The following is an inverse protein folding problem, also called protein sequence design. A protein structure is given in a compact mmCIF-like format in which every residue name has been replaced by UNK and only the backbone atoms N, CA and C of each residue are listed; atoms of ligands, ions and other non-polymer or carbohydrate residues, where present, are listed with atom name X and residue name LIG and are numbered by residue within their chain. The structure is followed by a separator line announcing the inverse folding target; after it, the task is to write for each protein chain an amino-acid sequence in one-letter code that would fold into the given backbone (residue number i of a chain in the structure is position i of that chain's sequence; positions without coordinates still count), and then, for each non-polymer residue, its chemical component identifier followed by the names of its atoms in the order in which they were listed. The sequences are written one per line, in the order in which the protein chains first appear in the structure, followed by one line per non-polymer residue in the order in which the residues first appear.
data_IF_008018112210
#
_entry.id   IF_008018112210
#
_cell.length_a   1.000
_cell.length_b   1.000
_cell.length_c   1.000
_cell.angle_alpha   90.00
_cell.angle_beta   90.00
_cell.angle_gamma   90.00
#
_symmetry.space_group_name_H-M   'P 1'
#
loop_
_entity.id
_entity.type
_entity.pdbx_description
1 polymer ?
#
# COMPACT_ATOMS: atom_id res chain seq x y z
N UNK A 1 10.53 23.65 4.16
CA UNK A 1 10.89 22.47 2.72
C UNK A 1 9.37 22.04 2.63
N UNK A 2 8.88 22.50 1.54
CA UNK A 2 7.44 22.03 1.17
C UNK A 2 8.01 20.98 0.38
N UNK A 3 7.84 19.29 1.00
CA UNK A 3 8.46 18.54 0.77
C UNK A 3 8.00 17.58 -0.48
N UNK A 4 8.52 16.74 -1.40
CA UNK A 4 8.04 15.84 -2.61
C UNK A 4 6.28 15.67 -2.47
N UNK A 5 5.27 15.73 -3.15
CA UNK A 5 4.26 15.88 -2.78
C UNK A 5 3.62 13.82 -3.16
N UNK A 6 3.24 13.65 -2.65
CA UNK A 6 2.45 12.46 -2.62
C UNK A 6 1.96 11.90 -4.39
N UNK A 7 1.26 12.67 -4.86
CA UNK A 7 1.22 12.94 -6.48
C UNK A 7 2.44 12.66 -7.11
N UNK A 8 3.94 13.28 -7.10
CA UNK A 8 4.98 13.40 -7.62
C UNK A 8 5.72 12.04 -7.47
N UNK A 9 5.50 11.54 -6.03
CA UNK A 9 5.84 9.85 -5.83
C UNK A 9 4.99 9.08 -6.91
N UNK A 10 4.21 9.52 -6.81
CA UNK A 10 2.84 8.46 -8.08
C UNK A 10 3.71 8.38 -9.54
N UNK A 11 3.73 9.35 -9.94
CA UNK A 11 3.94 9.58 -11.31
C UNK A 11 5.42 8.31 -11.75
N UNK A 12 6.51 8.24 -10.49
CA UNK A 12 6.94 7.37 -10.60
C UNK A 12 7.17 5.83 -11.14
N UNK A 13 5.29 5.36 -10.56
CA UNK A 13 4.76 4.61 -10.34
C UNK A 13 3.64 3.92 -11.80
N UNK A 14 3.22 5.17 -12.53
CA UNK A 14 2.63 5.44 -13.54
C UNK A 14 2.97 4.65 -14.98
N UNK A 15 4.35 4.49 -15.08
CA UNK A 15 4.90 3.66 -16.27
C UNK A 15 5.12 2.56 -16.27
N UNK A 16 4.64 1.71 -17.24
CA UNK A 16 5.22 0.20 -17.17
C UNK A 16 7.17 0.33 -17.38
N UNK A 17 7.38 -0.27 -16.30
CA UNK A 17 8.69 -1.17 -16.71
C UNK A 17 8.91 -2.73 -18.03
N UNK A 18 10.24 -2.28 -18.32
CA UNK A 18 10.20 -2.95 -19.39
C UNK A 18 10.35 -4.47 -19.31
N UNK A 19 10.83 -4.71 -18.29
CA UNK A 19 11.16 -5.79 -17.22
C UNK A 19 9.56 -6.82 -16.85
N UNK A 20 8.39 -6.12 -16.82
CA UNK A 20 7.09 -6.45 -16.03
C UNK A 20 6.46 -6.79 -16.71
N UNK A 21 5.37 -7.57 -16.64
CA UNK A 21 4.21 -8.84 -17.31
C UNK A 21 2.91 -7.20 -16.86
N UNK A 22 2.25 -6.90 -17.68
CA UNK A 22 1.23 -6.10 -17.31
C UNK A 22 -0.04 -6.40 -18.21
N UNK A 23 0.08 -7.67 -18.08
CA UNK A 23 -1.50 -8.27 -19.29
C UNK A 23 -1.71 -8.77 -18.10
N UNK A 24 -3.79 -8.88 -18.59
CA UNK A 24 -4.49 -8.86 -17.59
C UNK A 24 -4.43 -10.26 -17.12
N UNK A 25 -4.50 -10.83 -15.81
CA UNK A 25 -4.48 -12.14 -15.60
C UNK A 25 -5.79 -13.08 -15.38
N UNK A 26 -6.32 -14.27 -15.83
CA UNK A 26 -7.16 -14.78 -15.34
C UNK A 26 -7.20 -15.33 -13.75
N UNK A 27 -7.86 -15.13 -12.36
CA UNK A 27 -7.82 -15.98 -11.26
C UNK A 27 -8.46 -17.21 -11.16
N UNK A 28 -8.41 -17.75 -10.65
CA UNK A 28 -9.30 -18.73 -10.18
C UNK A 28 -10.43 -18.64 -8.92
N UNK A 29 -11.46 -19.07 -8.89
CA UNK A 29 -12.27 -18.59 -8.40
C UNK A 29 -12.39 -18.31 -6.57
N UNK A 30 -11.01 -19.18 -5.93
CA UNK A 30 -11.23 -19.32 -4.67
C UNK A 30 -9.77 -18.03 -4.36
N UNK A 31 -9.14 -17.67 -5.14
CA UNK A 31 -8.02 -16.14 -5.10
C UNK A 31 -9.26 -14.88 -5.42
N UNK A 32 -10.68 -15.38 -6.15
CA UNK A 32 -11.30 -13.93 -6.28
C UNK A 32 -12.05 -14.33 -5.24
N UNK A 33 -12.48 -14.84 -4.33
CA UNK A 33 -13.45 -15.21 -3.09
C UNK A 33 -12.21 -14.40 -1.80
N UNK A 34 -11.22 -14.57 -1.97
CA UNK A 34 -10.15 -13.93 -1.19
C UNK A 34 -10.38 -12.67 -0.95
N UNK A 35 -10.29 -12.00 -2.18
CA UNK A 35 -10.31 -10.56 -2.95
C UNK A 35 -11.80 -9.74 -2.70
N UNK A 36 -12.83 -10.86 -2.93
CA UNK A 36 -14.25 -10.21 -2.48
C UNK A 36 -14.42 -9.98 -1.06
N UNK A 37 -13.60 -10.76 -0.27
CA UNK A 37 -13.86 -11.02 1.10
C UNK A 37 -12.88 -9.46 1.48
N UNK A 38 -12.23 -9.39 1.22
CA UNK A 38 -11.03 -8.59 1.60
C UNK A 38 -11.49 -7.18 1.26
N UNK A 39 -12.46 -6.82 0.03
CA UNK A 39 -12.68 -5.18 -0.79
C UNK A 39 -14.17 -5.04 0.44
N UNK A 40 -14.81 -6.37 0.44
CA UNK A 40 -16.31 -6.09 1.65
C UNK A 40 -15.75 -5.34 2.79
N UNK A 41 -14.77 -5.91 3.55
CA UNK A 41 -14.45 -5.37 4.70
C UNK A 41 -13.33 -4.15 4.51
N UNK A 42 -13.21 -3.83 3.55
CA UNK A 42 -12.21 -2.68 3.01
C UNK A 42 -12.56 -1.28 3.79
N UNK A 43 -11.91 -0.38 4.61
CA UNK A 43 -12.49 0.54 4.84
C UNK A 43 -12.11 1.52 3.42
N UNK A 44 -12.88 2.71 3.04
CA UNK A 44 -12.67 3.51 2.27
C UNK A 44 -12.26 4.81 2.88
N UNK A 45 -11.28 5.08 3.23
CA UNK A 45 -11.23 6.51 4.82
C UNK A 45 -10.83 7.68 3.60
N UNK A 46 -11.86 8.50 4.12
CA UNK A 46 -12.25 9.93 3.52
C UNK A 46 -13.34 9.78 2.50
N UNK A 47 -13.88 8.67 2.34
CA UNK A 47 -15.51 8.86 2.38
C UNK A 47 -16.51 8.56 3.37
N UNK A 48 -17.68 9.15 3.10
CA UNK A 48 -18.65 9.06 4.06
C UNK A 48 -19.57 8.14 3.93
N UNK A 49 -19.58 7.14 4.79
CA UNK A 49 -20.14 5.38 5.02
C UNK A 49 -21.31 5.91 4.73
N UNK A 50 -22.26 6.86 4.66
CA UNK A 50 -23.83 7.44 4.44
C UNK A 50 -24.01 7.57 2.67
N UNK A 51 -23.04 7.64 1.86
CA UNK A 51 -22.61 7.50 0.48
C UNK A 51 -22.85 6.46 0.30
N UNK A 52 -23.70 5.26 -0.04
CA UNK A 52 -23.69 3.90 0.01
C UNK A 52 -23.74 3.76 -1.34
N UNK A 53 -24.08 4.64 -2.52
CA UNK A 53 -23.76 4.70 -4.07
C UNK A 53 -22.39 4.83 -4.26
N UNK A 54 -21.44 5.76 -3.64
CA UNK A 54 -20.20 6.05 -3.98
C UNK A 54 -19.16 5.13 -3.51
N UNK A 55 -19.52 4.19 -2.23
CA UNK A 55 -19.11 3.01 -1.34
C UNK A 55 -19.17 1.75 -2.35
N UNK A 56 -20.28 1.48 -2.37
CA UNK A 56 -20.27 0.48 -3.57
C UNK A 56 -19.87 0.73 -4.73
N UNK A 57 -19.88 1.77 -5.71
CA UNK A 57 -19.35 1.86 -6.72
C UNK A 57 -17.42 1.80 -6.45
N UNK A 58 -17.11 2.17 -5.82
CA UNK A 58 -15.25 2.59 -5.55
C UNK A 58 -15.05 0.97 -5.05
N UNK A 59 -15.52 0.02 -4.15
CA UNK A 59 -15.95 -0.78 -3.96
C UNK A 59 -15.49 -2.02 -5.23
N UNK A 60 -16.78 -1.86 -6.04
CA UNK A 60 -16.48 -2.85 -7.09
C UNK A 60 -15.47 -2.36 -8.18
N UNK A 61 -14.99 -0.97 -7.96
CA UNK A 61 -13.73 -0.85 -9.25
C UNK A 61 -12.50 -1.37 -8.35
N UNK A 62 -12.40 -1.38 -7.11
CA UNK A 62 -11.61 -1.73 -6.10
C UNK A 62 -11.22 -3.74 -6.50
N UNK A 63 -12.06 -4.38 -6.39
CA UNK A 63 -12.37 -5.35 -6.38
C UNK A 63 -11.73 -6.20 -8.06
N UNK A 64 -12.80 -5.53 -9.23
CA UNK A 64 -11.97 -5.13 -10.62
C UNK A 64 -10.72 -4.99 -10.50
N UNK A 65 -10.30 -4.25 -10.35
CA UNK A 65 -8.92 -3.36 -10.76
C UNK A 65 -7.96 -4.69 -9.29
N UNK A 66 -7.70 -5.49 -8.43
CA UNK A 66 -7.27 -6.19 -7.70
C UNK A 66 -7.18 -7.60 -8.37
N UNK A 67 -8.46 -8.34 -9.12
CA UNK A 67 -9.29 -9.42 -10.06
C UNK A 67 -8.17 -9.46 -11.33
N UNK A 68 -7.40 -8.56 -11.65
CA UNK A 68 -6.97 -8.06 -13.16
C UNK A 68 -5.07 -8.10 -12.72
N UNK A 69 -4.73 -7.51 -12.23
CA UNK A 69 -3.19 -7.44 -11.83
C UNK A 69 -2.62 -8.92 -11.52
N UNK A 70 -1.56 -8.77 -12.51
CA UNK A 70 -0.65 -10.59 -12.83
C UNK A 70 0.23 -10.12 -11.41
N UNK A 71 -0.46 -9.93 -10.26
CA UNK A 71 0.42 -10.11 -9.20
C UNK A 71 -0.39 -11.11 -8.07
N UNK A 72 -0.05 -12.43 -7.81
CA UNK A 72 -0.49 -13.12 -6.70
C UNK A 72 -0.96 -12.39 -5.44
N UNK A 73 -2.30 -12.14 -5.51
CA UNK A 73 -3.11 -12.10 -4.33
C UNK A 73 -2.62 -11.93 -2.97
N UNK A 74 -2.22 -11.42 -1.81
CA UNK A 74 -1.95 -11.38 -0.82
C UNK A 74 -3.12 -10.85 -0.05
N UNK A 75 -3.39 -11.24 1.37
CA UNK A 75 -4.18 -10.65 2.15
C UNK A 75 -3.55 -8.96 2.85
N UNK A 76 -4.33 -8.09 2.55
CA UNK A 76 -4.30 -6.86 2.72
C UNK A 76 -3.73 -5.89 1.54
N UNK A 77 -3.69 -6.60 0.27
CA UNK A 77 -3.22 -5.50 -0.67
C UNK A 77 -4.79 -5.22 -1.15
N UNK A 78 -5.97 -4.90 -0.67
CA UNK A 78 -7.30 -4.51 -0.92
C UNK A 78 -6.85 -2.94 -0.30
N UNK A 79 -6.55 -3.13 1.10
CA UNK A 79 -6.85 -1.76 1.70
C UNK A 79 -4.73 -1.03 1.41
N UNK A 80 -4.51 -1.31 0.64
CA UNK A 80 -3.20 -0.50 0.04
C UNK A 80 -3.83 -0.13 -1.23
N UNK A 81 -4.86 -1.43 -2.13
CA UNK A 81 -5.11 -0.49 -3.36
C UNK A 81 -6.00 0.24 -3.01
N UNK A 82 -6.74 0.46 -2.26
CA UNK A 82 -8.21 1.19 -1.90
C UNK A 82 -7.73 2.67 -1.79
N UNK A 83 -6.28 3.27 -1.44
CA UNK A 83 -5.99 4.34 -1.37
C UNK A 83 -5.65 5.06 -2.94
N UNK A 84 -5.15 4.03 -3.68
CA UNK A 84 -4.86 4.21 -5.25
C UNK A 84 -6.48 4.80 -5.61
N UNK A 85 -7.42 3.77 -5.36
CA UNK A 85 -8.27 3.77 -5.94
C UNK A 85 -9.17 5.47 -5.64
N UNK A 86 -9.01 5.25 -4.71
CA UNK A 86 -9.87 6.78 -3.95
C UNK A 86 -8.88 7.54 -4.81
N UNK A 87 -7.75 7.83 -4.49
CA UNK A 87 -6.78 8.98 -5.22
C UNK A 87 -7.46 9.30 -6.95
N UNK A 88 -7.66 8.04 -7.78
CA UNK A 88 -7.83 8.04 -8.94
C UNK A 88 -9.41 8.56 -9.30
N UNK A 89 -10.48 7.89 -8.45
CA UNK A 89 -11.62 8.06 -8.79
C UNK A 89 -12.40 7.87 -7.95
N UNK A 90 -12.58 8.84 -6.42
CA UNK A 90 -13.25 9.52 -5.99
C UNK A 90 -14.17 10.30 -6.25
N UNK A 91 -13.26 11.71 -6.83
CA UNK A 91 -13.89 12.65 -7.48
C UNK A 91 -14.56 12.39 -8.74
N UNK A 92 -14.39 11.67 -9.49
CA UNK A 92 -15.02 10.90 -10.72
C UNK A 92 -16.35 10.15 -10.77
N UNK A 93 -15.62 9.09 -9.69
CA UNK A 93 -17.36 8.82 -8.81
C UNK A 93 -18.01 9.40 -8.07
N UNK A 94 -17.88 10.29 -7.52
CA UNK A 94 -18.77 11.81 -7.14
C UNK A 94 -19.01 12.90 -8.09
N UNK A 95 -18.61 13.14 -8.91
CA UNK A 95 -19.40 14.09 -10.10
C UNK A 95 -20.18 13.26 -11.22
N UNK A 96 -19.92 11.84 -11.04
CA UNK A 96 -21.09 11.20 -12.40
C UNK A 96 -22.27 10.64 -11.43
N UNK A 97 -22.19 10.30 -10.02
CA UNK A 97 -23.39 10.01 -9.41
C UNK A 97 -24.13 11.45 -9.41
N UNK A 98 -22.91 12.80 -8.84
CA UNK A 98 -23.89 14.42 -9.04
C UNK A 98 -24.95 14.38 -10.13
N UNK A 99 -24.41 13.79 -11.16
CA UNK A 99 -24.94 14.50 -13.07
C UNK A 99 -25.73 12.88 -13.22
N UNK A 100 -25.97 12.02 -12.41
CA UNK A 100 -27.25 11.19 -12.18
C UNK A 100 -26.87 10.11 -13.63
N UNK A 101 -25.35 10.35 -13.67
CA UNK A 101 -25.20 9.18 -14.50
C UNK A 101 -24.49 8.18 -13.85
N UNK A 102 -23.96 7.83 -12.72
CA UNK A 102 -24.05 6.16 -11.96
C UNK A 102 -25.05 6.60 -10.82
N UNK A 103 -25.95 5.35 -10.54
CA UNK A 103 -26.76 5.04 -10.17
C UNK A 103 -28.29 5.68 -10.15
N UNK A 104 -28.51 5.46 -11.19
CA UNK A 104 -30.05 5.80 -12.18
C UNK A 104 -31.02 4.46 -11.72
N UNK A 105 -30.65 3.43 -10.90
CA UNK A 105 -31.88 2.89 -10.29
C UNK A 105 -32.57 3.91 -9.22
N UNK A 106 -33.76 3.92 -9.12
CA UNK A 106 -34.82 4.08 -7.54
C UNK A 106 -33.93 3.83 -6.20
N UNK A 107 -34.09 4.87 -5.34
CA UNK A 107 -33.75 5.05 -4.08
C UNK A 107 -34.54 4.06 -3.47
N UNK A 108 -33.82 1.98 -3.96
CA UNK A 108 -34.10 0.87 -3.16
C UNK A 108 -33.52 1.38 -1.45
N UNK A 109 -34.20 1.64 -0.50
CA UNK A 109 -33.83 1.41 1.01
C UNK A 109 -32.59 0.23 1.01
N UNK A 110 -31.98 0.41 1.31
CA UNK A 110 -31.17 -0.87 1.92
C UNK A 110 -32.30 -1.70 2.36
N UNK A 111 -32.57 -2.97 2.04
CA UNK A 111 -33.21 -3.87 3.31
C UNK A 111 -31.78 -4.25 3.57
N UNK A 112 -31.10 -4.38 5.25
CA UNK A 112 -30.18 -4.75 5.96
C UNK A 112 -29.95 -5.89 5.41
N UNK A 113 -28.80 -6.05 4.66
CA UNK A 113 -28.48 -7.59 4.61
C UNK A 113 -28.56 -8.36 2.88
N UNK A 114 -28.90 -7.23 1.80
CA UNK A 114 -28.09 -8.24 0.33
C UNK A 114 -26.51 -8.17 0.73
N UNK A 115 -25.71 -9.25 0.99
CA UNK A 115 -24.74 -8.93 1.23
C UNK A 115 -23.90 -8.00 -0.52
N UNK A 116 -23.13 -7.66 -0.57
CA UNK A 116 -22.05 -7.08 -1.32
C UNK A 116 -21.19 -8.45 -1.94
N UNK A 117 -21.81 -8.86 -3.28
CA UNK A 117 -20.96 -9.71 -4.11
C UNK A 117 -20.49 -9.74 -5.25
N UNK A 118 -19.84 -9.69 -5.61
CA UNK A 118 -18.69 -8.87 -6.55
C UNK A 118 -18.47 -9.94 -7.80
N UNK A 119 -18.56 -10.95 -7.56
CA UNK A 119 -18.14 -12.54 -8.09
C UNK A 119 -19.31 -12.19 -8.85
N UNK A 120 -20.79 -12.87 -8.58
CA UNK A 120 -22.33 -12.73 -9.44
C UNK A 120 -22.83 -10.99 -9.45
N UNK A 121 -22.26 -10.55 -10.18
CA UNK A 121 -23.04 -8.87 -10.01
C UNK A 121 -24.36 -9.25 -10.92
N UNK A 122 -25.14 -8.63 -10.48
CA UNK A 122 -26.55 -8.57 -11.94
C UNK A 122 -26.05 -8.05 -13.23
N UNK A 123 -26.81 -8.09 -14.42
CA UNK A 123 -25.78 -8.01 -15.29
C UNK A 123 -25.83 -6.85 -16.13
N UNK A 124 -27.31 -6.18 -15.28
CA UNK A 124 -27.01 -4.66 -15.50
C UNK A 124 -26.01 -3.52 -14.53
N UNK A 125 -26.12 -3.91 -13.66
CA UNK A 125 -24.93 -3.46 -12.29
C UNK A 125 -23.10 -3.54 -13.71
N UNK A 126 -23.22 -4.81 -13.92
CA UNK A 126 -22.13 -5.32 -14.68
C UNK A 126 -21.73 -4.38 -16.33
N UNK A 127 -23.20 -3.89 -16.76
CA UNK A 127 -23.27 -3.23 -17.70
C UNK A 127 -23.09 -1.76 -17.69
N UNK A 128 -23.29 -1.03 -16.29
CA UNK A 128 -23.05 -0.18 -15.92
C UNK A 128 -21.19 -0.01 -15.51
N UNK A 129 -20.93 -0.54 -14.75
CA UNK A 129 -19.59 -1.02 -14.36
C UNK A 129 -18.31 -1.09 -15.89
N UNK A 130 -18.89 -1.72 -16.90
CA UNK A 130 -18.12 -1.49 -18.01
C UNK A 130 -18.25 -0.77 -18.89
N UNK A 131 -19.11 0.14 -19.03
CA UNK A 131 -19.42 1.47 -19.59
C UNK A 131 -18.61 2.92 -18.70
N UNK A 132 -18.49 2.69 -17.46
CA UNK A 132 -17.53 3.50 -16.40
C UNK A 132 -16.27 3.67 -17.32
N UNK A 133 -15.80 2.36 -16.77
CA UNK A 133 -14.22 1.79 -17.27
C UNK A 133 -13.90 1.84 -18.60
N UNK A 134 -14.83 1.86 -19.83
CA UNK A 134 -14.79 1.85 -21.35
C UNK A 134 -14.42 4.09 -21.16
N UNK A 135 -15.42 4.46 -20.25
CA UNK A 135 -15.17 5.86 -20.57
C UNK A 135 -14.20 6.88 -19.77
N UNK A 136 -13.03 5.84 -18.78
CA UNK A 136 -12.53 6.07 -18.00
C UNK A 136 -10.91 5.17 -18.42
N UNK A 137 -10.97 5.00 -19.49
CA UNK A 137 -9.93 3.82 -20.02
C UNK A 137 -8.19 3.84 -19.47
N UNK A 138 -8.19 5.46 -19.43
CA UNK A 138 -6.81 5.62 -19.40
C UNK A 138 -6.43 6.12 -17.89
N UNK A 139 -7.57 5.88 -17.36
CA UNK A 139 -7.05 6.20 -16.00
C UNK A 139 -7.40 4.93 -15.39
N UNK A 140 -7.88 3.84 -15.97
CA UNK A 140 -8.33 2.63 -15.26
C UNK A 140 -6.70 1.85 -15.68
N UNK A 141 -6.20 2.50 -16.79
CA UNK A 141 -4.87 1.91 -17.21
C UNK A 141 -3.78 2.03 -16.44
N UNK A 142 -3.71 3.15 -16.18
CA UNK A 142 -2.66 3.94 -15.27
C UNK A 142 -2.94 3.27 -13.73
N UNK A 143 -4.40 3.12 -13.07
CA UNK A 143 -4.35 2.72 -12.15
C UNK A 143 -4.00 0.72 -12.05
N UNK A 144 -3.76 0.20 -12.54
CA UNK A 144 -3.42 -1.00 -13.15
C UNK A 144 -2.40 -0.86 -13.47
N UNK A 145 -1.65 0.23 -13.91
CA UNK A 145 0.45 -0.36 -13.63
C UNK A 145 0.34 0.18 -12.44
N UNK A 146 0.10 1.31 -11.96
CA UNK A 146 0.45 1.45 -10.29
C UNK A 146 -0.05 0.89 -9.67
N UNK A 147 -0.95 -0.35 -9.17
CA UNK A 147 -1.25 -1.12 -8.49
C UNK A 147 0.17 -2.37 -8.78
N UNK A 148 0.29 -2.13 -10.17
CA UNK A 148 1.46 -3.51 -10.74
C UNK A 148 2.86 -3.42 -10.04
N UNK A 149 3.30 -1.78 -10.54
CA UNK A 149 4.13 -1.62 -9.59
C UNK A 149 4.55 -1.50 -8.26
N UNK A 150 3.35 -1.02 -7.66
CA UNK A 150 3.29 -0.75 -6.18
C UNK A 150 3.88 -2.23 -5.29
N UNK A 151 2.90 -3.41 -5.95
CA UNK A 151 2.85 -4.52 -5.42
C UNK A 151 4.15 -5.19 -5.67
N UNK A 152 4.51 -4.92 -7.18
CA UNK A 152 5.96 -5.88 -7.51
C UNK A 152 6.91 -5.33 -6.64
N UNK A 153 7.26 -4.44 -6.53
CA UNK A 153 7.71 -3.14 -5.92
C UNK A 153 8.01 -3.35 -4.77
N UNK A 154 7.06 -3.30 -3.79
CA UNK A 154 6.68 -2.97 -2.28
C UNK A 154 6.05 -3.97 -1.66
N UNK A 155 4.97 -4.73 -1.92
CA UNK A 155 4.67 -5.45 -0.85
C UNK A 155 5.00 -6.90 -1.49
N UNK A 156 5.29 -7.31 -2.82
CA UNK A 156 5.97 -8.91 -3.27
C UNK A 156 7.03 -9.29 -2.52
N UNK A 157 8.52 -8.30 -2.37
CA UNK A 157 9.50 -8.72 -2.26
C UNK A 157 9.33 -9.15 -0.43
N UNK A 158 8.15 -8.62 0.71
CA UNK A 158 8.33 -8.99 1.81
C UNK A 158 7.22 -10.34 2.15
N UNK A 159 6.85 -10.60 0.78
CA UNK A 159 5.80 -12.19 1.31
C UNK A 159 6.59 -13.16 0.25
N UNK A 160 7.31 -13.12 -0.50
CA UNK A 160 7.81 -14.16 -1.10
C UNK A 160 9.07 -14.71 -0.21
N UNK A 161 9.23 -16.05 -0.88
CA UNK A 161 10.15 -17.23 -0.46
C UNK A 161 9.83 -16.94 1.35
N UNK A 162 8.45 -17.58 1.74
CA UNK A 162 7.91 -17.25 3.17
C UNK A 162 8.49 -16.54 4.16
N UNK A 163 8.10 -15.20 3.80
CA UNK A 163 8.44 -14.24 4.29
C UNK A 163 9.81 -13.42 4.56
N UNK A 164 10.87 -13.98 3.75
CA UNK A 164 12.30 -13.85 4.60
C UNK A 164 12.47 -12.92 4.29
N UNK A 165 12.57 -11.68 3.43
CA UNK A 165 12.95 -10.57 3.57
C UNK A 165 11.71 -9.64 5.23
N UNK A 166 10.83 -10.27 5.32
CA UNK A 166 10.25 -9.85 6.14
C UNK A 166 10.51 -10.07 7.81
N UNK A 167 10.62 -11.38 7.70
CA UNK A 167 11.51 -11.98 9.00
C UNK A 167 12.85 -11.72 9.23
N UNK A 168 13.80 -11.38 8.29
CA UNK A 168 15.02 -10.76 8.45
C UNK A 168 15.12 -9.44 8.93
N UNK A 169 14.33 -8.54 8.30
CA UNK A 169 13.69 -7.24 9.06
C UNK A 169 13.29 -6.62 10.08
N UNK A 170 12.67 -7.53 10.43
CA UNK A 170 11.47 -7.64 12.03
C UNK A 170 12.58 -8.47 12.92
N UNK A 171 13.38 -8.90 12.71
CA UNK A 171 14.56 -9.27 13.79
C UNK A 171 15.70 -8.19 13.81
N UNK A 172 15.92 -7.22 12.52
CA UNK A 172 17.02 -6.10 12.88
C UNK A 172 15.76 -5.24 13.53
N UNK A 173 14.03 -4.74 13.55
CA UNK A 173 13.43 -3.81 14.13
C UNK A 173 13.51 -4.75 15.94
N UNK A 174 13.39 -5.74 15.86
CA UNK A 174 13.40 -6.36 17.25
C UNK A 174 14.63 -5.81 17.96
N UNK A 175 15.86 -5.82 17.22
CA UNK A 175 17.01 -5.75 18.03
C UNK A 175 17.05 -4.38 18.06
N UNK A 176 16.55 -3.21 17.68
CA UNK A 176 16.68 -2.00 17.50
C UNK A 176 16.15 -1.46 19.02
N UNK A 177 14.39 -1.63 19.26
CA UNK A 177 13.52 -2.24 19.95
C UNK A 177 14.65 -1.91 20.98
N UNK A 178 15.34 -3.02 21.58
CA UNK A 178 16.12 -3.93 22.18
C UNK A 178 17.15 -2.54 23.58
N UNK A 179 17.50 -2.01 22.24
CA UNK A 179 18.46 -0.97 22.58
C UNK A 179 17.92 -0.06 23.31
N UNK A 180 16.53 0.49 22.71
CA UNK A 180 15.79 1.54 23.13
C UNK A 180 14.90 1.12 24.83
N UNK A 181 15.33 0.10 25.64
CA UNK A 181 15.16 -0.51 26.66
C UNK A 181 13.32 -1.37 26.66
N UNK A 182 13.12 -1.86 24.93
CA UNK A 182 11.57 -2.11 25.28
C UNK A 182 12.02 -3.60 24.59
N UNK A 183 11.52 -4.41 25.59
CA UNK A 183 11.70 -5.91 24.87
C UNK A 183 10.52 -6.64 23.85
N UNK A 184 10.78 -7.36 23.20
CA UNK A 184 9.38 -7.29 22.44
C UNK A 184 9.88 -8.85 22.37
N UNK A 185 8.84 -9.78 22.48
CA UNK A 185 8.96 -11.44 22.69
C UNK A 185 8.79 -11.61 20.84
N UNK A 186 9.29 -12.55 20.48
CA UNK A 186 10.01 -12.80 19.11
C UNK A 186 8.08 -13.25 18.63
N UNK A 187 7.41 -13.94 19.16
CA UNK A 187 5.93 -13.92 18.45
C UNK A 187 5.13 -12.97 18.28
N UNK A 188 5.58 -12.22 19.38
CA UNK A 188 4.83 -10.59 19.50
C UNK A 188 5.12 -9.80 18.44
N UNK A 189 6.29 -10.44 17.52
CA UNK A 189 6.21 -9.36 16.37
C UNK A 189 6.00 -9.33 15.25
N UNK A 190 5.34 -10.42 15.50
CA UNK A 190 4.08 -11.16 13.93
C UNK A 190 2.78 -10.29 14.18
N UNK A 191 2.60 -9.74 15.26
CA UNK A 191 1.28 -8.88 15.62
C UNK A 191 1.78 -7.97 14.72
N UNK A 192 2.85 -6.84 14.50
CA UNK A 192 2.74 -6.19 13.25
C UNK A 192 2.69 -6.40 11.54
N UNK A 193 2.64 -7.58 11.73
CA UNK A 193 2.43 -7.71 10.02
C UNK A 193 1.11 -6.83 9.27
N UNK A 194 0.36 -6.99 10.40
CA UNK A 194 -1.05 -6.23 9.77
C UNK A 194 -0.41 -4.75 9.15
N UNK A 195 0.22 -4.32 10.04
CA UNK A 195 0.31 -2.86 10.23
C UNK A 195 1.42 -2.74 8.43
N UNK A 196 2.43 -3.48 8.66
CA UNK A 196 3.20 -3.37 7.18
C UNK A 196 2.58 -3.83 6.20
N UNK A 197 2.42 -4.63 6.31
CA UNK A 197 1.63 -5.17 5.13
C UNK A 197 0.28 -4.38 4.06
N UNK A 198 -0.34 -3.57 5.17
CA UNK A 198 -1.29 -2.25 4.78
C UNK A 198 -1.10 -1.29 5.21
N UNK A 199 0.35 -0.64 4.86
CA UNK A 199 1.16 0.38 5.10
C UNK A 199 0.69 1.38 5.95
N UNK A 200 0.62 0.51 7.00
CA UNK A 200 0.11 1.56 8.29
C UNK A 200 -1.77 1.80 8.45
N UNK A 201 -2.54 1.29 7.07
CA UNK A 201 -3.09 1.77 6.68
C UNK A 201 -4.44 1.65 7.92
N UNK A 202 -4.24 0.48 8.34
CA UNK A 202 -5.16 -0.16 10.08
C UNK A 202 -5.00 0.86 11.34
N UNK A 203 -3.80 1.43 11.41
CA UNK A 203 -3.38 2.37 12.14
C UNK A 203 -3.70 4.15 11.81
N UNK A 204 -4.14 4.71 10.89
CA UNK A 204 -3.83 5.70 10.15
C UNK A 204 -5.46 6.24 10.13
N UNK A 205 -5.78 7.52 10.70
CA UNK A 205 -7.87 8.02 11.16
C UNK A 205 -7.84 8.65 10.17
N UNK A 206 -7.02 9.42 9.18
CA UNK A 206 -6.85 10.75 8.32
C UNK A 206 -5.90 10.44 6.94
N UNK A 207 -7.04 10.68 5.92
CA UNK A 207 -6.44 10.96 4.90
C UNK A 207 -5.18 11.64 4.41
N UNK A 208 -5.01 12.43 4.83
CA UNK A 208 -3.54 13.37 5.13
C UNK A 208 -2.29 12.46 5.45
N UNK A 209 -2.48 11.60 6.24
CA UNK A 209 -1.86 10.62 7.42
C UNK A 209 -1.21 9.80 6.50
N UNK A 210 -2.79 9.31 5.68
CA UNK A 210 -2.05 8.23 5.11
C UNK A 210 -1.01 8.55 3.46
N UNK A 211 -2.08 9.69 2.89
CA UNK A 211 -0.58 9.93 1.69
C UNK A 211 0.75 10.56 2.06
N UNK A 212 0.73 10.77 3.19
CA UNK A 212 2.47 10.99 3.85
C UNK A 212 3.09 10.08 4.37
N UNK A 213 2.71 8.48 4.86
CA UNK A 213 3.05 7.42 4.93
C UNK A 213 3.10 6.63 3.89
N UNK A 214 2.26 6.69 2.66
CA UNK A 214 2.27 5.97 1.41
C UNK A 214 3.57 6.91 0.67
N UNK A 215 3.85 8.26 0.59
CA UNK A 215 4.47 8.90 -0.05
C UNK A 215 5.91 8.42 0.30
N UNK A 216 6.42 8.74 1.42
CA UNK A 216 7.89 7.96 2.51
C UNK A 216 8.00 6.48 1.84
N UNK A 217 6.89 5.75 2.11
CA UNK A 217 7.13 4.10 1.84
C UNK A 217 7.23 4.03 0.32
N UNK A 218 6.81 4.45 -0.93
CA UNK A 218 6.62 4.74 -2.15
C UNK A 218 7.96 5.08 -2.48
N UNK A 219 8.68 6.27 -2.16
CA UNK A 219 10.33 6.84 -2.19
C UNK A 219 10.95 5.99 -1.91
N UNK A 220 10.90 5.19 -0.51
CA UNK A 220 12.34 4.53 0.60
C UNK A 220 11.94 3.25 0.14
N UNK A 221 13.28 2.25 0.33
CA UNK A 221 13.57 0.91 0.53
C UNK A 221 12.67 0.44 1.00
N UNK A 222 12.60 -1.18 0.57
CA UNK A 222 11.64 -2.13 1.31
C UNK A 222 11.95 -2.63 2.85
N UNK A 223 12.83 -1.68 3.66
CA UNK A 223 12.89 -1.42 5.10
C UNK A 223 12.11 -0.16 5.77
N UNK A 224 12.17 0.55 5.20
CA UNK A 224 11.37 1.44 5.56
C UNK A 224 10.15 1.09 6.26
N UNK A 225 8.69 0.56 5.96
CA UNK A 225 8.64 0.22 6.93
C UNK A 225 8.69 -0.28 8.04
N UNK A 226 9.65 -1.31 8.10
CA UNK A 226 10.19 -1.10 9.69
C UNK A 226 10.91 -0.34 10.57
N UNK A 227 11.68 0.80 9.87
CA UNK A 227 11.83 2.15 10.25
C UNK A 227 10.45 3.03 10.84
N UNK A 228 9.41 3.26 10.12
CA UNK A 228 7.85 3.66 10.51
C UNK A 228 7.41 2.76 11.70
N UNK A 229 7.64 1.52 11.86
CA UNK A 229 7.69 0.64 12.98
C UNK A 229 8.11 1.16 14.31
N UNK A 230 9.51 1.51 13.83
CA UNK A 230 10.20 2.03 15.09
C UNK A 230 9.61 3.13 15.74
N UNK A 231 9.23 4.15 14.60
CA UNK A 231 8.78 5.67 15.23
C UNK A 231 6.90 5.53 15.84
N UNK A 232 6.50 4.53 15.10
CA UNK A 232 5.17 4.27 15.05
C UNK A 232 4.71 3.50 16.79
N UNK A 233 5.50 2.48 16.83
CA UNK A 233 5.74 1.63 18.09
C UNK A 233 4.81 1.58 19.18
N UNK A 234 4.94 3.00 19.86
CA UNK A 234 4.63 3.11 20.75
C UNK A 234 2.28 3.49 20.57
N UNK A 235 2.26 3.87 19.73
CA UNK A 235 1.09 3.86 19.34
C UNK A 235 0.25 2.65 18.88
N UNK A 236 1.31 1.75 18.10
CA UNK A 236 0.25 0.61 17.29
C UNK A 236 0.41 -0.47 18.78
N UNK A 237 1.65 -0.08 19.48
CA UNK A 237 1.53 -1.76 20.72
C UNK A 237 0.33 -1.24 21.53
N UNK A 238 0.09 0.45 21.63
CA UNK A 238 -0.92 0.49 22.47
C UNK A 238 -2.33 1.08 22.07
N UNK A 239 -2.62 0.18 20.80
CA UNK A 239 -4.27 0.18 20.06
C UNK A 239 -4.46 1.99 19.50
N UNK A 240 -3.37 3.10 19.68
CA UNK A 240 -3.14 4.33 19.68
C UNK A 240 -3.37 4.50 17.87
N UNK A 241 -4.65 4.89 17.88
CA UNK A 241 -4.40 5.79 16.48
C UNK A 241 -3.25 6.68 16.29
N UNK A 242 -2.92 6.61 14.66
CA UNK A 242 -1.78 7.20 14.36
C UNK A 242 -2.23 8.80 14.01
N UNK A 243 -2.08 9.85 13.89
CA UNK A 243 -2.50 11.07 13.91
C UNK A 243 -1.70 11.94 13.63
N UNK A 244 -1.87 13.46 12.71
CA UNK A 244 -0.86 14.69 12.65
C UNK A 244 0.67 14.43 12.59
N UNK A 245 0.61 13.25 11.92
CA UNK A 245 2.18 13.09 11.12
C UNK A 245 3.11 14.50 10.89
N UNK A 246 3.65 14.54 11.74
CA UNK A 246 4.56 15.51 11.50
C UNK A 246 5.26 15.62 10.09
N UNK A 247 6.01 16.56 9.46
CA UNK A 247 6.18 17.27 7.99
C UNK A 247 7.80 16.24 8.29
N UNK A 248 8.38 15.91 9.46
CA UNK A 248 9.85 15.96 9.99
C UNK A 248 9.56 14.19 10.15
N UNK A 249 8.88 13.92 9.67
CA UNK A 249 9.07 11.77 9.42
C UNK A 249 9.67 11.15 8.86
N UNK A 250 9.85 12.23 7.57
CA UNK A 250 10.46 11.05 6.44
C UNK A 250 12.25 11.52 7.34
N UNK A 251 12.83 13.24 7.34
CA UNK A 251 13.69 13.02 8.24
C UNK A 251 14.18 12.21 9.24
N UNK A 252 13.25 11.65 9.96
CA UNK A 252 13.90 10.65 10.91
C UNK A 252 13.67 9.09 10.51
N UNK A 253 12.99 8.99 9.38
CA UNK A 253 13.07 7.88 8.77
C UNK A 253 14.84 7.70 8.18
N UNK A 254 15.27 8.76 7.74
CA UNK A 254 16.67 8.74 7.26
C UNK A 254 17.23 8.47 8.22
N UNK A 255 17.27 9.10 9.63
CA UNK A 255 18.23 9.20 10.38
C UNK A 255 18.82 7.89 11.03
N UNK A 256 17.04 6.89 11.40
CA UNK A 256 16.97 5.58 11.86
C UNK A 256 17.58 4.57 10.97
N UNK A 257 17.74 4.83 9.10
CA UNK A 257 18.25 4.18 8.06
C UNK A 257 19.92 3.36 8.21
N UNK A 258 20.54 5.29 8.92
CA UNK A 258 21.98 4.51 9.19
C UNK A 258 22.23 3.62 10.94
N UNK A 259 21.43 3.69 11.64
CA UNK A 259 20.81 2.53 12.65
C UNK A 259 20.51 1.43 12.22
N UNK A 260 19.67 1.48 11.35
CA UNK A 260 19.25 -0.23 10.64
C UNK A 260 20.66 -1.03 10.14
N UNK A 261 20.81 -0.12 9.38
CA UNK A 261 22.72 -0.97 8.72
C UNK A 261 23.72 -0.86 9.60
N UNK A 262 23.65 -0.29 10.57
CA UNK A 262 24.89 -0.70 11.92
C UNK A 262 23.98 -2.28 12.48
N UNK A 263 22.74 -2.08 12.84
CA UNK A 263 22.35 -3.12 13.29
C UNK A 263 22.32 -4.54 12.90
N UNK A 264 22.07 -4.62 11.21
CA UNK A 264 21.50 -5.31 10.59
C UNK A 264 23.52 -6.14 10.47
N UNK A 265 24.93 -4.94 10.34
CA UNK A 265 25.99 -5.48 10.42
C UNK A 265 26.10 -6.68 11.49
N UNK A 266 26.02 -6.18 12.89
CA UNK A 266 26.08 -6.58 14.28
C UNK A 266 25.36 -7.73 14.23
N UNK A 267 24.20 -8.56 13.33
CA UNK A 267 23.09 -9.55 13.58
C UNK A 267 23.78 -10.56 12.91
N UNK A 268 24.46 -9.87 10.96
CA UNK A 268 25.51 -10.65 10.57
C UNK A 268 26.68 -11.41 11.47
N UNK A 269 27.14 -10.35 12.05
CA UNK A 269 28.44 -10.80 12.50
C UNK A 269 28.38 -11.55 13.35
N UNK A 270 27.21 -12.08 14.35
CA UNK A 270 27.49 -12.88 15.21
C UNK A 270 26.74 -14.25 14.84
N UNK A 271 26.29 -14.49 13.20
CA UNK A 271 26.05 -15.76 12.84
C UNK A 271 27.78 -16.53 12.75
N UNK A 272 27.50 -17.67 13.68
CA UNK A 272 28.70 -18.65 12.66
C UNK A 272 28.08 -19.68 11.56
N UNK A 273 29.06 -19.35 10.23
CA UNK A 273 28.86 -19.77 9.18
C UNK A 273 28.00 -19.26 8.51
N UNK A 274 28.36 -17.98 7.71
CA UNK A 274 28.33 -17.04 6.33
C UNK A 274 29.56 -17.10 6.06
N UNK A 275 29.94 -17.44 4.60
CA UNK A 275 30.64 -17.50 3.55
C UNK A 275 31.12 -15.66 3.35
N UNK A 276 32.24 -15.23 3.11
CA UNK A 276 32.66 -13.50 2.97
C UNK A 276 32.28 -14.09 1.75
N UNK A 277 31.77 -14.71 0.80
CA UNK A 277 31.82 -14.90 -1.01
C UNK A 277 30.24 -13.89 -1.43
N UNK A 278 29.64 -14.08 -0.15
CA UNK A 278 27.99 -12.95 -0.82
C UNK A 278 27.65 -11.34 -0.06
N UNK A 279 28.73 -10.68 -0.16
CA UNK A 279 28.95 -8.95 -0.47
C UNK A 279 28.47 -8.76 -1.69
N UNK A 280 27.56 -9.03 -1.93
CA UNK A 280 26.97 -8.52 -3.53
C UNK A 280 25.95 -7.51 -3.25
N UNK A 281 26.33 -6.15 -3.46
CA UNK A 281 26.08 -5.19 -3.72
C UNK A 281 24.32 -5.29 -3.17
N UNK A 282 24.32 -4.71 -1.77
CA UNK A 282 22.78 -3.42 -1.17
C UNK A 282 23.48 -2.37 -1.60
N UNK A 283 22.45 -1.92 -2.50
CA UNK A 283 22.59 -0.71 -3.58
C UNK A 283 21.87 0.47 -2.60
N UNK A 284 21.22 -0.16 -1.15
CA UNK A 284 20.82 0.92 -0.55
C UNK A 284 21.46 2.22 -0.10
N UNK A 285 22.44 2.80 -0.36
CA UNK A 285 23.17 4.09 0.02
C UNK A 285 23.36 5.12 -1.46
N UNK A 286 23.42 3.75 -2.45
CA UNK A 286 23.58 4.67 -3.78
C UNK A 286 21.82 5.69 -3.89
N UNK A 287 20.81 4.25 -4.05
CA UNK A 287 19.35 4.85 -4.03
C UNK A 287 19.02 6.07 -3.64
N UNK A 288 19.35 6.45 -2.03
CA UNK A 288 18.92 7.66 -1.04
C UNK A 288 19.85 8.96 -1.46
N UNK A 289 20.96 8.75 -2.05
CA UNK A 289 22.20 9.87 -2.69
C UNK A 289 21.27 10.08 -3.96
N UNK A 290 21.28 9.31 -5.09
CA UNK A 290 20.73 9.40 -6.13
C UNK A 290 18.89 9.79 -6.34
N UNK A 291 18.55 9.64 -5.30
CA UNK A 291 17.27 10.26 -5.40
C UNK A 291 17.15 11.95 -4.89
N UNK A 292 18.18 12.46 -3.98
CA UNK A 292 18.35 13.51 -3.33
C UNK A 292 19.17 13.83 -4.55
N UNK A 293 19.99 13.72 -5.50
CA UNK A 293 21.10 14.57 -6.26
C UNK A 293 20.28 14.51 -7.92
N UNK A 294 19.24 13.63 -7.98
CA UNK A 294 18.45 13.61 -8.86
C UNK A 294 17.03 14.65 -8.33
N UNK A 295 16.81 15.39 -7.07
CA UNK A 295 16.30 16.38 -6.66
C UNK A 295 16.61 17.38 -7.02
N UNK A 296 17.97 17.14 -6.78
CA UNK A 296 18.32 18.87 -6.66
C UNK A 296 19.35 19.18 -8.26
N UNK A 297 19.01 17.98 -9.05
CA UNK A 297 19.13 18.79 -10.56
C UNK A 297 18.17 18.94 -11.04
N UNK A 298 16.62 18.03 -10.74
CA UNK A 298 15.97 18.99 -11.61
C UNK A 298 15.33 20.17 -10.53
N UNK A 299 15.67 20.46 -10.01
CA UNK A 299 15.73 22.12 -9.50
C UNK A 299 16.15 23.71 -9.96
N UNK A 300 17.46 23.08 -10.43
CA UNK A 300 18.08 23.81 -11.22
C UNK A 300 18.02 24.33 -12.49
N UNK A 301 17.13 23.99 -13.19
CA UNK A 301 16.40 24.58 -14.21
C UNK A 301 14.82 25.37 -14.37
#
# INVERSE_FOLDING_TARGET
MEGVRFADVLQSFEKKTEDDEYVSVERDYNERRVIENDVRRTELLGVDKKDYKMVKFLKKLLFVELDKIPIRYTQGMSEVASVFVLYYFQEIVGEEIAKGILGGGDPESPGEGSPENFIDVPEDENVELKRFLSRHKDTTAKLGVVLTNVFKRKLEPLVTDDFKIYKENMKIFVEMMKKRGIKIPELESYKFMGSILTFFLRNLSKIEDVHKVFEIILSCPNTCPFLLLVQFYGRIANNKPIENINNNLFTKVIRLEEEFVETKKRIERKRPEFSKRKIIAVGGVISIVTAIVVYKIARKE
#
